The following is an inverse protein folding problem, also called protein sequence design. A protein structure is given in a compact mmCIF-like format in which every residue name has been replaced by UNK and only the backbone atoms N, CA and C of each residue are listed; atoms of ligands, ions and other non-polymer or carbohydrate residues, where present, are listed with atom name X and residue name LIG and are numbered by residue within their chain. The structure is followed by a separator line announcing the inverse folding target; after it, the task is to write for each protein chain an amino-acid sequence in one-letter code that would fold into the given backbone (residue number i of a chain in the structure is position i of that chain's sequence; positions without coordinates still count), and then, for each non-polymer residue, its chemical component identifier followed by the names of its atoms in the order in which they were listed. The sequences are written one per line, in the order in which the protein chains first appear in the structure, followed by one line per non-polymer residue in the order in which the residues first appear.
data_IF_026504635634
#
_entry.id   IF_026504635634
#
_cell.length_a   1.000
_cell.length_b   1.000
_cell.length_c   1.000
_cell.angle_alpha   90.00
_cell.angle_beta   90.00
_cell.angle_gamma   90.00
#
_symmetry.space_group_name_H-M   'P 1'
#
loop_
_entity.id
_entity.type
_entity.pdbx_description
1 polymer ?
#
# COMPACT_ATOMS: atom_id res chain seq x y z
N UNK A 1 10.07 -77.95 17.31
CA UNK A 1 10.35 -77.14 16.22
C UNK A 1 9.61 -75.78 15.96
N UNK A 2 10.45 -74.93 16.54
CA UNK A 2 9.92 -73.61 16.93
C UNK A 2 10.38 -72.39 15.74
N UNK A 3 9.22 -72.35 15.03
CA UNK A 3 9.16 -70.90 13.86
C UNK A 3 9.57 -70.05 14.35
N UNK A 4 10.17 -68.99 14.44
CA UNK A 4 10.48 -67.87 14.73
C UNK A 4 9.98 -66.89 13.65
N UNK A 5 8.91 -66.05 13.84
CA UNK A 5 8.58 -64.64 12.83
C UNK A 5 8.92 -63.80 13.43
N UNK A 6 9.59 -63.07 12.26
CA UNK A 6 10.47 -61.73 12.13
C UNK A 6 9.35 -60.95 11.70
N UNK A 7 8.92 -60.03 11.98
CA UNK A 7 8.12 -59.32 12.15
C UNK A 7 8.99 -57.55 11.68
N UNK A 8 8.91 -56.98 10.90
CA UNK A 8 9.21 -56.25 10.00
C UNK A 8 8.71 -54.76 10.56
N UNK A 9 8.79 -53.99 11.03
CA UNK A 9 8.20 -52.57 11.31
C UNK A 9 8.59 -51.97 10.36
N UNK A 10 7.68 -51.43 9.19
CA UNK A 10 7.97 -50.00 8.26
C UNK A 10 7.87 -48.47 9.35
N UNK A 11 8.64 -48.21 9.31
CA UNK A 11 8.48 -46.82 10.41
C UNK A 11 8.44 -45.84 8.67
N UNK A 12 7.16 -45.25 9.04
CA UNK A 12 6.57 -44.21 7.86
C UNK A 12 7.47 -42.93 8.29
N UNK A 13 8.23 -41.99 8.25
CA UNK A 13 8.41 -41.33 8.97
C UNK A 13 7.79 -39.71 8.17
N UNK A 14 6.62 -39.13 8.84
CA UNK A 14 5.98 -38.10 8.42
C UNK A 14 7.54 -36.99 8.09
N UNK A 15 7.57 -36.33 6.94
CA UNK A 15 8.08 -35.22 6.82
C UNK A 15 7.09 -34.38 6.27
N UNK A 16 6.36 -33.86 7.26
CA UNK A 16 5.45 -33.15 7.20
C UNK A 16 5.42 -31.28 7.82
N UNK A 17 6.88 -31.11 7.69
CA UNK A 17 7.52 -29.76 8.25
C UNK A 17 7.91 -28.67 7.32
N UNK A 18 8.22 -28.67 6.20
CA UNK A 18 8.76 -27.61 5.47
C UNK A 18 7.60 -26.54 4.48
N UNK A 19 6.33 -27.05 4.27
CA UNK A 19 5.55 -26.43 3.37
C UNK A 19 5.22 -24.95 4.19
N UNK A 20 5.08 -24.90 5.69
CA UNK A 20 4.68 -24.12 6.64
C UNK A 20 5.04 -22.80 6.45
N UNK A 21 6.38 -23.32 6.40
CA UNK A 21 7.46 -22.10 6.63
C UNK A 21 7.60 -20.86 5.28
N UNK A 22 7.21 -21.49 4.11
CA UNK A 22 7.59 -20.38 3.31
C UNK A 22 6.45 -19.78 2.59
N UNK A 23 5.22 -20.05 3.45
CA UNK A 23 3.82 -19.15 3.03
C UNK A 23 3.56 -18.08 4.22
N UNK A 24 4.64 -18.04 5.36
CA UNK A 24 4.43 -17.07 6.30
C UNK A 24 6.18 -15.33 5.73
N UNK A 25 6.33 -15.80 5.23
CA UNK A 25 7.30 -15.25 4.68
C UNK A 25 7.03 -13.66 4.35
N UNK A 26 5.91 -13.74 3.32
CA UNK A 26 5.65 -12.79 2.93
C UNK A 26 4.93 -11.52 4.03
N UNK A 27 4.17 -12.04 4.82
CA UNK A 27 3.38 -11.61 5.99
C UNK A 27 4.52 -11.30 6.88
N UNK A 28 5.62 -11.78 7.35
CA UNK A 28 6.23 -11.47 8.76
C UNK A 28 7.04 -9.81 7.58
N UNK A 29 7.41 -10.53 6.45
CA UNK A 29 8.15 -8.82 5.66
C UNK A 29 7.66 -7.88 5.63
N UNK A 30 6.14 -7.70 5.57
CA UNK A 30 5.33 -6.52 5.75
C UNK A 30 4.62 -5.95 7.03
N UNK A 31 5.19 -7.24 8.28
CA UNK A 31 4.77 -6.92 9.83
C UNK A 31 4.74 -5.34 10.10
N UNK A 32 5.93 -4.81 9.89
CA UNK A 32 5.73 -3.55 10.04
C UNK A 32 5.60 -2.47 9.49
N UNK A 33 5.28 -2.46 8.29
CA UNK A 33 4.09 -1.52 7.09
C UNK A 33 2.89 -2.24 7.87
N UNK A 34 2.30 -3.02 8.09
CA UNK A 34 0.93 -3.38 8.29
C UNK A 34 0.36 -2.68 10.05
N UNK A 35 1.20 -3.21 11.02
CA UNK A 35 1.49 -2.25 12.52
C UNK A 35 1.24 -0.79 11.72
N UNK A 36 1.70 0.21 11.22
CA UNK A 36 2.06 1.10 10.86
C UNK A 36 0.77 2.05 9.64
N UNK A 37 -0.15 1.22 9.39
CA UNK A 37 -1.53 1.25 9.15
C UNK A 37 -2.52 0.91 9.51
N UNK A 38 -2.99 0.00 10.51
CA UNK A 38 -3.18 -0.44 11.70
C UNK A 38 -3.14 1.02 13.27
N UNK A 39 -2.36 1.78 13.01
CA UNK A 39 -2.20 2.85 13.86
C UNK A 39 -3.17 4.28 13.02
N UNK A 40 -2.70 4.41 11.78
CA UNK A 40 -3.58 4.99 10.96
C UNK A 40 -4.73 4.87 10.72
N UNK A 41 -5.49 3.51 10.64
CA UNK A 41 -6.63 3.78 10.92
C UNK A 41 -7.01 3.51 12.33
N UNK A 42 -6.59 3.20 13.72
CA UNK A 42 -7.10 3.68 14.89
C UNK A 42 -7.38 5.02 15.03
N UNK A 43 -6.11 6.35 14.52
CA UNK A 43 -6.70 7.23 14.40
C UNK A 43 -7.91 7.87 13.51
N UNK A 44 -7.95 7.36 12.14
CA UNK A 44 -9.17 7.54 11.87
C UNK A 44 -10.38 6.75 12.41
N UNK A 45 -10.59 5.91 12.79
CA UNK A 45 -11.73 5.32 13.81
C UNK A 45 -11.75 6.01 14.91
N UNK A 46 -11.02 6.45 15.50
CA UNK A 46 -11.56 7.62 16.61
C UNK A 46 -11.90 8.94 15.65
N UNK A 47 -11.41 9.34 14.70
CA UNK A 47 -12.42 10.57 14.13
C UNK A 47 -13.55 10.35 13.84
N UNK A 48 -14.09 9.05 13.55
CA UNK A 48 -15.04 8.56 12.62
C UNK A 48 -16.14 8.59 13.85
N UNK A 49 -15.81 8.45 15.22
CA UNK A 49 -16.52 8.10 16.26
C UNK A 49 -17.05 9.81 16.13
N UNK A 50 -16.56 10.75 16.02
CA UNK A 50 -17.45 12.00 16.34
C UNK A 50 -17.50 12.72 15.43
N UNK A 51 -17.27 12.45 14.21
CA UNK A 51 -17.52 13.06 12.61
C UNK A 51 -17.73 12.09 11.36
N UNK A 52 -19.17 11.92 10.92
CA UNK A 52 -19.91 11.18 9.86
C UNK A 52 -18.99 11.88 9.07
N UNK A 53 -18.51 10.39 8.57
CA UNK A 53 -17.69 10.63 6.73
C UNK A 53 -19.07 10.19 6.09
N UNK A 54 -18.76 10.38 4.49
CA UNK A 54 -19.19 10.03 3.50
C UNK A 54 -20.76 9.17 3.72
N UNK A 55 -21.55 9.05 3.39
CA UNK A 55 -22.65 8.37 3.82
C UNK A 55 -23.08 7.84 1.84
N UNK A 56 -23.87 6.73 1.82
CA UNK A 56 -24.61 6.36 0.14
C UNK A 56 -25.91 7.60 0.30
N UNK A 57 -25.71 8.75 -0.77
CA UNK A 57 -26.35 9.65 -1.10
C UNK A 57 -26.69 10.05 -2.25
N UNK A 58 -27.67 10.08 -2.88
CA UNK A 58 -27.80 10.72 -4.11
C UNK A 58 -27.56 12.71 -4.37
N UNK A 59 -27.07 12.93 -3.11
CA UNK A 59 -26.73 14.03 -2.96
C UNK A 59 -25.33 14.30 -3.07
N UNK A 60 -24.79 14.87 -4.59
CA UNK A 60 -22.98 14.82 -4.26
C UNK A 60 -23.16 16.02 -3.38
N UNK A 61 -23.32 16.77 -2.78
CA UNK A 61 -23.00 18.06 -2.34
C UNK A 61 -22.59 17.75 -0.72
N UNK A 62 -23.94 16.76 -0.52
CA UNK A 62 -23.94 15.86 1.28
C UNK A 62 -22.64 14.97 0.84
N UNK A 63 -22.12 14.01 -0.30
CA UNK A 63 -20.88 13.58 -0.20
C UNK A 63 -19.78 13.81 0.23
N UNK A 64 -19.53 15.40 -0.32
CA UNK A 64 -18.51 16.11 -0.77
C UNK A 64 -18.24 16.70 0.96
N UNK A 65 -19.18 17.58 1.52
CA UNK A 65 -19.22 17.83 2.41
C UNK A 65 -18.62 16.81 3.52
N UNK A 66 -19.37 15.81 3.52
CA UNK A 66 -18.57 14.50 4.85
C UNK A 66 -17.32 14.05 4.32
N UNK A 67 -16.94 14.01 3.58
CA UNK A 67 -15.14 13.94 3.16
C UNK A 67 -14.43 14.84 3.87
N UNK A 68 -15.07 16.28 3.17
CA UNK A 68 -14.21 17.23 3.89
C UNK A 68 -13.92 17.54 5.81
N UNK A 69 -15.17 17.29 6.24
CA UNK A 69 -15.02 17.17 7.58
C UNK A 69 -14.40 16.28 8.04
N UNK A 70 -14.71 14.88 7.29
CA UNK A 70 -13.54 13.61 7.45
C UNK A 70 -12.49 13.93 7.44
N UNK A 71 -11.70 14.69 6.56
CA UNK A 71 -10.63 15.15 5.87
C UNK A 71 -9.83 15.79 7.27
N UNK A 72 -10.66 17.20 7.02
CA UNK A 72 -10.36 17.84 8.40
C UNK A 72 -10.24 17.79 9.38
N UNK A 73 -11.07 16.76 9.88
CA UNK A 73 -10.64 16.35 11.26
C UNK A 73 -9.53 15.05 11.81
N UNK A 74 -9.55 14.40 10.27
CA UNK A 74 -8.01 13.76 10.13
C UNK A 74 -6.50 14.38 10.17
N UNK A 75 -6.69 15.66 9.42
CA UNK A 75 -5.70 16.64 9.38
C UNK A 75 -5.18 16.82 11.13
N UNK A 76 -6.62 17.39 11.88
CA UNK A 76 -6.52 18.11 12.93
C UNK A 76 -5.61 16.85 13.75
N UNK A 77 -5.92 15.68 13.76
CA UNK A 77 -5.75 14.53 14.54
C UNK A 77 -4.37 13.96 14.09
N UNK A 78 -3.69 14.25 12.79
CA UNK A 78 -2.67 13.78 12.47
C UNK A 78 -1.39 15.14 12.14
N UNK A 79 -1.74 16.64 12.87
CA UNK A 79 -1.45 17.68 12.82
C UNK A 79 0.45 17.56 12.97
N UNK A 80 0.89 16.42 13.68
CA UNK A 80 2.25 16.21 13.33
C UNK A 80 2.84 15.47 12.49
N UNK A 81 1.69 14.67 11.52
CA UNK A 81 2.11 13.69 10.47
C UNK A 81 3.64 14.26 9.38
N UNK A 82 4.06 13.20 9.11
CA UNK A 82 5.38 13.53 8.27
C UNK A 82 5.65 12.45 7.26
N UNK A 83 6.46 13.22 6.21
CA UNK A 83 6.78 11.79 5.35
C UNK A 83 7.83 10.65 6.15
N UNK A 84 7.24 9.47 5.77
CA UNK A 84 8.03 8.35 6.36
C UNK A 84 7.64 7.78 7.62
N UNK A 85 6.28 8.76 7.84
CA UNK A 85 5.75 7.69 9.34
C UNK A 85 5.03 6.37 8.64
N UNK A 86 4.63 6.45 8.04
CA UNK A 86 4.55 5.34 7.35
C UNK A 86 5.37 4.30 6.67
N UNK A 87 6.08 4.84 5.21
CA UNK A 87 6.73 4.02 4.96
C UNK A 87 8.46 4.94 5.35
N UNK A 88 8.54 4.22 6.66
CA UNK A 88 9.81 4.47 7.29
C UNK A 88 11.13 4.15 6.34
N UNK A 89 12.46 4.49 6.68
CA UNK A 89 13.43 4.06 6.04
C UNK A 89 13.99 3.21 5.44
N UNK A 90 13.42 2.22 6.47
CA UNK A 90 13.30 0.38 6.37
C UNK A 90 12.06 -0.41 5.18
N UNK A 91 11.18 0.62 5.45
CA UNK A 91 9.99 0.06 4.57
C UNK A 91 10.04 0.09 3.25
N UNK A 92 10.72 1.65 3.14
CA UNK A 92 10.90 2.33 1.93
C UNK A 92 11.81 1.42 0.97
N UNK A 93 12.74 1.26 2.25
CA UNK A 93 13.88 0.03 0.91
C UNK A 93 13.15 -0.83 0.47
N UNK A 94 12.12 -1.53 1.43
CA UNK A 94 11.89 -3.16 1.42
C UNK A 94 10.85 -2.94 0.10
N UNK A 95 10.02 -1.84 -0.39
CA UNK A 95 9.01 -1.29 -1.16
C UNK A 95 10.00 -1.06 -2.30
N UNK A 96 10.97 -0.39 -2.72
CA UNK A 96 11.56 -0.20 -3.42
C UNK A 96 12.20 -1.35 -4.43
N UNK A 97 12.89 -2.07 -3.31
CA UNK A 97 13.38 -3.11 -3.37
C UNK A 97 12.08 -4.38 -4.43
N UNK A 98 10.99 -4.44 -3.77
CA UNK A 98 9.86 -5.29 -3.97
C UNK A 98 9.82 -4.38 -5.76
N UNK A 99 9.17 -3.38 -5.56
CA UNK A 99 9.09 -2.69 -7.46
C UNK A 99 9.98 -3.28 -7.99
N UNK A 100 11.07 -3.13 -7.81
CA UNK A 100 12.16 -3.24 -8.62
C UNK A 100 11.97 -4.89 -9.27
N UNK A 101 12.20 -5.64 -8.38
CA UNK A 101 12.12 -6.99 -8.57
C UNK A 101 10.54 -6.97 -9.39
N UNK A 102 10.13 -6.67 -9.40
CA UNK A 102 8.99 -6.85 -10.54
C UNK A 102 9.40 -6.22 -11.85
N UNK A 103 9.69 -5.30 -11.68
CA UNK A 103 9.85 -4.59 -13.19
C UNK A 103 10.85 -5.55 -13.84
N UNK A 104 11.79 -6.03 -13.16
CA UNK A 104 12.62 -6.75 -13.92
C UNK A 104 12.26 -8.54 -13.94
N UNK A 105 11.29 -8.94 -13.53
CA UNK A 105 10.72 -10.12 -13.46
C UNK A 105 9.79 -9.74 -15.14
N UNK A 106 9.11 -8.94 -15.01
CA UNK A 106 8.07 -8.39 -16.02
C UNK A 106 8.74 -8.03 -17.42
N UNK A 107 10.17 -7.77 -17.57
CA UNK A 107 10.69 -6.67 -18.23
C UNK A 107 10.43 -5.46 -18.98
N UNK A 108 9.37 -5.04 -17.92
CA UNK A 108 9.10 -3.43 -17.82
C UNK A 108 10.03 -2.34 -17.87
N UNK A 109 9.72 -1.18 -18.47
CA UNK A 109 10.59 -0.18 -18.54
C UNK A 109 9.56 1.10 -17.58
N UNK A 110 10.47 1.71 -16.88
CA UNK A 110 9.85 2.85 -15.97
C UNK A 110 8.72 3.73 -16.57
N UNK A 111 9.46 4.25 -18.07
CA UNK A 111 9.34 4.75 -19.30
C UNK A 111 7.62 4.13 -19.68
N UNK A 112 7.96 2.92 -19.90
CA UNK A 112 6.28 2.26 -20.47
C UNK A 112 5.41 2.66 -19.07
N UNK A 113 5.62 2.37 -17.95
CA UNK A 113 4.23 2.75 -16.85
C UNK A 113 4.13 4.04 -16.49
N UNK A 114 5.24 5.15 -17.42
CA UNK A 114 4.38 6.41 -17.58
C UNK A 114 4.11 6.92 -18.48
N UNK A 115 4.10 6.29 -19.62
CA UNK A 115 3.48 6.66 -21.11
C UNK A 115 2.45 6.78 -21.01
N UNK A 116 2.04 6.18 -20.23
CA UNK A 116 0.16 5.80 -20.13
C UNK A 116 -0.49 7.16 -19.25
N UNK A 117 0.20 7.90 -19.87
CA UNK A 117 0.01 9.35 -19.31
C UNK A 117 -0.92 10.01 -20.42
N UNK A 118 -1.99 10.70 -20.01
CA UNK A 118 -2.67 11.95 -20.89
C UNK A 118 -1.80 12.99 -21.15
N UNK A 119 -1.37 12.80 -22.69
CA UNK A 119 -0.61 14.32 -22.89
C UNK A 119 -1.32 15.63 -22.55
N UNK A 120 -2.76 15.61 -22.49
CA UNK A 120 -3.39 16.79 -22.05
C UNK A 120 -3.49 17.23 -20.62
N UNK A 121 -2.88 16.64 -19.91
CA UNK A 121 -2.81 17.13 -17.94
C UNK A 121 -1.16 17.35 -17.65
N UNK A 122 -0.37 17.96 -18.67
CA UNK A 122 1.17 18.63 -17.91
C UNK A 122 0.09 19.73 -17.15
N UNK A 123 -0.32 19.92 -16.00
CA UNK A 123 -0.41 21.10 -15.16
C UNK A 123 1.14 20.87 -14.43
N UNK A 124 1.10 22.51 -13.82
CA UNK A 124 2.05 22.46 -13.07
C UNK A 124 2.46 21.48 -11.96
N UNK A 125 3.11 20.36 -11.55
CA UNK A 125 3.09 19.77 -10.67
C UNK A 125 3.24 20.13 -9.32
N UNK A 126 1.84 20.86 -8.72
CA UNK A 126 1.67 21.14 -7.36
C UNK A 126 2.28 19.05 -6.14
N UNK A 127 3.30 19.74 -5.49
CA UNK A 127 3.71 18.60 -4.58
C UNK A 127 2.79 18.40 -3.88
N UNK A 128 2.27 16.80 -3.87
CA UNK A 128 1.83 16.55 -2.82
C UNK A 128 2.09 16.24 -1.68
N UNK A 129 1.72 17.23 -0.56
CA UNK A 129 2.19 16.67 1.22
C UNK A 129 1.65 15.73 2.14
N UNK A 130 2.39 15.18 2.75
CA UNK A 130 1.80 14.28 3.87
C UNK A 130 0.58 15.07 4.47
N UNK A 131 -0.48 14.84 5.08
CA UNK A 131 -1.93 14.91 5.60
C UNK A 131 -2.43 16.37 5.13
N UNK A 132 -2.04 16.69 3.57
CA UNK A 132 -2.63 16.99 2.52
C UNK A 132 -3.77 16.40 1.54
N UNK A 133 -4.45 17.24 1.05
CA UNK A 133 -5.83 16.93 0.65
C UNK A 133 -5.12 16.27 -0.97
N UNK A 134 -5.48 14.83 -1.60
CA UNK A 134 -5.04 14.71 -3.14
C UNK A 134 -5.63 15.28 -4.06
N UNK A 135 -4.75 15.89 -5.17
CA UNK A 135 -5.87 16.38 -5.92
C UNK A 135 -5.81 15.32 -7.14
N UNK A 136 -7.30 14.76 -6.95
CA UNK A 136 -7.92 13.97 -8.03
C UNK A 136 -7.48 14.29 -9.83
N UNK A 137 -6.88 15.55 -9.96
CA UNK A 137 -6.88 15.34 -11.12
C UNK A 137 -5.35 15.42 -11.62
N UNK A 138 -4.63 14.96 -10.34
CA UNK A 138 -2.99 15.02 -11.26
C UNK A 138 -3.10 13.60 -11.81
N UNK A 139 -1.96 13.50 -12.33
CA UNK A 139 -2.14 12.25 -13.42
C UNK A 139 -0.88 10.74 -12.65
N UNK A 140 -1.90 10.87 -11.70
CA UNK A 140 -1.73 9.48 -11.05
C UNK A 140 -2.23 7.80 -11.69
N UNK A 141 -1.22 7.15 -11.96
CA UNK A 141 -1.34 5.74 -12.51
C UNK A 141 -0.90 4.86 -11.38
N UNK A 142 -1.61 4.18 -11.92
CA UNK A 142 -1.78 2.61 -10.82
C UNK A 142 -1.57 1.47 -11.66
N UNK A 143 -0.40 1.19 -11.74
CA UNK A 143 0.26 -0.68 -12.68
C UNK A 143 -0.37 -1.38 -11.90
N UNK A 144 -1.72 -2.11 -12.72
CA UNK A 144 -1.92 -3.31 -11.97
C UNK A 144 -0.86 -4.44 -11.44
N UNK A 145 0.29 -4.76 -12.08
CA UNK A 145 1.07 -5.67 -11.91
C UNK A 145 2.20 -4.91 -11.24
N UNK A 146 2.34 -4.24 -10.84
CA UNK A 146 3.18 -3.25 -9.69
C UNK A 146 2.36 -3.43 -8.51
N UNK A 147 1.08 -3.02 -8.10
CA UNK A 147 -0.01 -3.25 -7.00
C UNK A 147 -0.36 -4.84 -6.43
N UNK A 148 -0.16 -5.73 -7.34
CA UNK A 148 -0.57 -6.84 -7.04
C UNK A 148 0.49 -7.70 -6.59
N UNK A 149 1.93 -7.04 -6.44
CA UNK A 149 2.95 -7.13 -5.98
C UNK A 149 3.34 -6.77 -4.12
N UNK A 150 2.60 -5.66 -4.13
CA UNK A 150 2.52 -4.60 -3.00
C UNK A 150 1.91 -5.19 -1.76
N UNK A 151 2.28 -5.10 -0.42
CA UNK A 151 1.29 -5.50 0.33
C UNK A 151 0.08 -4.65 0.41
N UNK A 152 -1.24 -6.05 0.26
CA UNK A 152 -2.62 -5.20 0.61
C UNK A 152 -2.93 -4.65 1.38
N UNK A 153 -3.76 -3.62 1.21
CA UNK A 153 -4.40 -2.30 1.68
C UNK A 153 -5.92 -2.71 2.16
N UNK A 154 -6.45 -1.99 3.17
CA UNK A 154 -7.71 -1.64 3.90
C UNK A 154 -8.46 -1.51 2.49
N UNK A 155 -9.50 -1.13 2.73
CA UNK A 155 -10.69 -0.57 1.61
C UNK A 155 -10.55 0.82 1.38
N UNK A 156 -10.09 1.34 2.64
CA UNK A 156 -10.23 2.72 2.46
C UNK A 156 -9.02 3.55 2.25
N UNK A 157 -7.69 2.64 2.06
CA UNK A 157 -6.59 3.39 1.77
C UNK A 157 -6.10 2.39 0.32
N UNK A 158 -5.28 3.03 -0.71
CA UNK A 158 -4.74 3.45 -1.86
C UNK A 158 -3.72 3.36 -2.26
N UNK A 159 -2.71 2.59 -3.07
CA UNK A 159 -1.92 2.97 -3.70
C UNK A 159 -2.16 3.57 -4.88
N UNK A 160 -1.08 5.22 -5.41
CA UNK A 160 -1.01 6.11 -6.41
C UNK A 160 0.37 6.39 -6.56
N UNK A 161 0.50 6.30 -7.85
CA UNK A 161 2.13 6.93 -8.48
C UNK A 161 1.58 8.38 -9.09
N UNK A 162 2.68 9.17 -8.66
CA UNK A 162 2.36 10.62 -9.12
C UNK A 162 4.13 10.39 -9.04
N UNK A 163 4.13 10.49 -11.09
CA UNK A 163 5.65 10.71 -11.57
C UNK A 163 5.57 9.36 -10.42
N UNK A 164 7.30 9.35 -9.95
CA UNK A 164 7.96 8.25 -9.96
C UNK A 164 7.65 8.32 -8.44
N UNK A 165 7.16 9.03 -7.58
CA UNK A 165 6.62 8.80 -6.35
C UNK A 165 5.58 8.00 -6.33
N UNK A 166 5.84 6.74 -4.77
CA UNK A 166 4.22 6.17 -4.50
C UNK A 166 3.69 6.77 -3.31
N UNK A 167 2.63 7.62 -3.61
CA UNK A 167 1.81 7.76 -2.09
C UNK A 167 0.62 6.84 -1.76
N UNK A 168 0.53 7.07 -0.18
CA UNK A 168 -0.85 6.51 0.29
C UNK A 168 -1.69 7.26 0.54
N UNK A 169 -3.15 6.67 -0.20
CA UNK A 169 -3.91 7.95 -0.18
C UNK A 169 -5.18 7.33 0.53
N UNK A 170 -5.94 7.98 1.47
CA UNK A 170 -7.12 7.93 1.99
C UNK A 170 -8.35 8.14 1.08
N UNK A 171 -9.12 7.04 0.45
CA UNK A 171 -9.83 7.26 -0.98
C UNK A 171 -10.83 8.32 -0.44
N UNK A 172 -11.38 7.94 0.90
CA UNK A 172 -12.96 8.59 1.45
C UNK A 172 -12.55 9.75 1.47
N UNK A 173 -11.59 10.21 2.40
CA UNK A 173 -11.30 11.49 3.25
C UNK A 173 -10.24 12.35 1.69
N UNK A 174 -9.88 11.47 0.85
CA UNK A 174 -9.35 12.26 -0.18
C UNK A 174 -7.76 12.96 0.37
N UNK A 175 -7.15 12.28 1.24
CA UNK A 175 -5.72 12.63 1.85
C UNK A 175 -4.84 12.31 1.57
N UNK A 176 -3.64 12.60 1.40
CA UNK A 176 -2.54 11.72 1.48
C UNK A 176 -1.64 11.36 2.64
N UNK A 177 -1.73 10.03 3.02
CA UNK A 177 -1.14 9.54 4.00
C UNK A 177 0.32 9.40 4.01
N UNK A 178 1.04 9.41 3.52
CA UNK A 178 2.47 9.62 3.49
C UNK A 178 2.81 8.90 2.11
N UNK A 179 3.91 9.73 1.82
CA UNK A 179 4.73 9.67 0.06
C UNK A 179 6.04 8.58 0.46
N UNK A 180 6.38 8.05 -0.76
CA UNK A 180 7.68 7.48 -1.10
C UNK A 180 8.05 7.96 -2.15
N UNK A 181 8.92 8.90 -1.80
CA UNK A 181 9.80 9.59 -3.18
C UNK A 181 10.63 8.85 -4.06
N UNK A 182 10.64 8.97 -5.03
CA UNK A 182 11.64 7.80 -5.93
C UNK A 182 11.44 6.42 -5.92
N UNK A 183 9.83 5.91 -5.65
CA UNK A 183 9.72 4.69 -5.64
C UNK A 183 10.04 3.96 -6.82
N UNK A 184 9.83 4.94 -7.89
CA UNK A 184 10.32 4.01 -9.37
C UNK A 184 11.63 4.13 -9.32
N UNK A 185 12.54 3.22 -10.26
CA UNK A 185 13.95 3.94 -10.27
C UNK A 185 14.43 4.80 -11.11
N UNK A 186 15.61 5.17 -11.14
CA UNK A 186 15.61 5.88 -12.42
C UNK A 186 15.63 5.42 -13.64
N UNK A 187 15.68 5.70 -14.74
CA UNK A 187 16.10 5.05 -15.86
C UNK A 187 17.56 5.56 -16.49
N UNK A 188 18.74 5.45 -16.10
CA UNK A 188 19.92 5.78 -16.75
C UNK A 188 19.62 5.31 -18.36
N UNK A 189 20.01 6.44 -19.34
CA UNK A 189 20.32 6.45 -20.71
C UNK A 189 20.93 5.56 -21.27
#
# INVERSE_FOLDING_TARGET
MREVVAALGLIFGLSAGSAALLADLPAAQWSKFNRRIDSYLAVRRQVEQVVTGPRVSSDRQEILQAADALAGAIQTARAAARQGDIFSPAIAADFRRQIRSVLTRDGRRVDDLLADRAPEHQRPLVQPIVNGRFDWELDAVMPPALIADLPPLPDELQYRFVGRDLMLIDIVAGLVVDILPRALPHVDR
#
